data_IF_985600628058
#
_entry.id   IF_985600628058
#
_cell.length_a   1.000
_cell.length_b   1.000
_cell.length_c   1.000
_cell.angle_alpha   90.00
_cell.angle_beta   90.00
_cell.angle_gamma   90.00
#
_symmetry.space_group_name_H-M   'P 1'
#
loop_
_entity.id
_entity.type
_entity.pdbx_description
1 polymer ?
#
# COMPACT_ATOMS: atom_id res chain seq x y z
N UNK A 1 16.03 -6.65 48.69
CA UNK A 1 15.68 -6.44 47.23
C UNK A 1 15.93 -7.41 45.43
N UNK A 2 14.91 -7.15 45.15
CA UNK A 2 14.86 -7.69 43.86
C UNK A 2 13.53 -7.12 43.25
N UNK A 3 13.31 -6.12 42.43
CA UNK A 3 12.36 -5.46 41.23
C UNK A 3 12.61 -6.46 40.33
N UNK A 4 11.64 -7.37 40.16
CA UNK A 4 11.45 -8.65 38.47
C UNK A 4 10.53 -7.41 37.78
N UNK A 5 11.19 -6.62 36.81
CA UNK A 5 10.81 -5.83 35.72
C UNK A 5 10.08 -6.70 34.50
N UNK A 6 8.97 -7.53 35.05
CA UNK A 6 8.11 -8.11 34.00
C UNK A 6 8.05 -7.35 32.55
N UNK A 7 8.64 -8.02 31.72
CA UNK A 7 8.80 -7.06 30.19
C UNK A 7 7.45 -7.88 29.73
N UNK A 8 6.60 -6.87 29.49
CA UNK A 8 5.49 -7.43 28.78
C UNK A 8 6.14 -7.67 27.48
N UNK A 9 6.02 -9.09 27.18
CA UNK A 9 6.04 -9.49 25.91
C UNK A 9 5.39 -8.96 24.73
N UNK A 10 4.94 -8.22 24.21
CA UNK A 10 4.28 -7.82 23.11
C UNK A 10 3.93 -8.93 22.33
N UNK A 11 2.69 -9.63 22.28
CA UNK A 11 2.32 -10.81 21.23
C UNK A 11 3.04 -10.27 20.02
N UNK A 12 4.23 -10.86 19.38
CA UNK A 12 4.96 -11.04 18.34
C UNK A 12 3.52 -12.16 17.71
N UNK A 13 2.99 -11.29 16.66
CA UNK A 13 1.83 -11.84 15.90
C UNK A 13 2.58 -12.32 14.60
N UNK A 14 2.39 -13.60 14.09
CA UNK A 14 2.90 -14.36 13.49
C UNK A 14 3.16 -13.64 11.83
N UNK A 15 4.18 -13.55 11.58
CA UNK A 15 4.57 -12.60 10.21
C UNK A 15 3.52 -13.53 9.53
N UNK A 16 1.89 -13.07 9.17
CA UNK A 16 1.32 -13.43 7.82
C UNK A 16 2.03 -12.91 6.55
N UNK A 17 1.83 -13.91 5.43
CA UNK A 17 2.55 -13.92 3.79
C UNK A 17 1.79 -12.66 3.76
N UNK A 18 2.69 -11.68 2.97
CA UNK A 18 2.51 -10.46 2.84
C UNK A 18 1.72 -10.28 1.47
N UNK A 19 1.58 -11.45 0.84
CA UNK A 19 0.47 -11.68 -0.05
C UNK A 19 -1.21 -11.55 0.13
N UNK A 20 -1.00 -12.16 1.55
CA UNK A 20 -2.33 -12.60 1.88
C UNK A 20 -3.03 -11.52 2.75
N UNK A 21 -1.90 -10.21 3.38
CA UNK A 21 -2.67 -9.07 4.41
C UNK A 21 -2.18 -8.04 2.65
N UNK A 22 -1.73 -8.23 1.60
CA UNK A 22 -2.16 -7.53 0.80
C UNK A 22 -3.55 -7.68 0.23
N UNK A 23 -4.13 -8.64 -0.11
CA UNK A 23 -5.29 -9.26 -0.45
C UNK A 23 -6.63 -8.89 0.68
N UNK A 24 -6.18 -9.07 1.90
CA UNK A 24 -6.70 -8.03 3.74
C UNK A 24 -7.20 -6.77 3.04
N UNK A 25 -6.27 -6.16 2.89
CA UNK A 25 -6.25 -5.21 2.55
C UNK A 25 -6.52 -4.52 1.67
N UNK A 26 -6.39 -5.03 0.34
CA UNK A 26 -6.87 -4.13 -1.03
C UNK A 26 -8.24 -5.03 -1.60
N UNK A 27 -8.61 -6.37 -1.41
CA UNK A 27 -9.24 -7.35 -2.04
C UNK A 27 -10.66 -6.41 -2.34
N UNK A 28 -11.06 -5.69 -1.73
CA UNK A 28 -12.28 -4.91 -2.60
C UNK A 28 -12.04 -3.65 -3.29
N UNK A 29 -11.03 -3.51 -3.61
CA UNK A 29 -10.09 -2.51 -4.74
C UNK A 29 -9.88 -3.36 -5.70
N UNK A 30 -9.19 -4.57 -5.71
CA UNK A 30 -9.04 -5.27 -6.89
C UNK A 30 -10.17 -5.82 -7.60
N UNK A 31 -11.01 -6.19 -7.08
CA UNK A 31 -12.88 -6.19 -7.04
C UNK A 31 -13.26 -5.85 -7.88
N UNK A 32 -12.69 -4.04 -7.99
CA UNK A 32 -12.96 -2.96 -8.93
C UNK A 32 -12.74 -3.56 -10.81
N UNK A 33 -11.64 -3.90 -10.45
CA UNK A 33 -10.94 -4.30 -11.96
C UNK A 33 -11.85 -4.67 -12.79
N UNK A 34 -11.98 -5.09 -13.95
CA UNK A 34 -12.51 -6.45 -14.97
C UNK A 34 -11.82 -7.28 -15.63
N UNK A 35 -10.75 -6.24 -15.94
CA UNK A 35 -9.89 -7.09 -16.82
C UNK A 35 -8.74 -7.65 -15.78
N UNK A 36 -7.74 -8.65 -16.03
CA UNK A 36 -6.24 -8.50 -15.34
C UNK A 36 -5.49 -7.42 -15.43
N UNK A 37 -5.70 -6.59 -16.23
CA UNK A 37 -4.69 -5.32 -16.83
C UNK A 37 -5.58 -3.97 -15.75
N UNK A 38 -6.73 -4.19 -15.65
CA UNK A 38 -7.49 -3.37 -14.87
C UNK A 38 -6.81 -3.59 -13.46
N UNK A 39 -6.76 -4.94 -13.27
CA UNK A 39 -6.34 -5.61 -11.65
C UNK A 39 -5.38 -5.03 -11.34
N UNK A 40 -4.14 -5.23 -12.29
CA UNK A 40 -2.97 -4.79 -12.10
C UNK A 40 -2.43 -3.05 -11.98
N UNK A 41 -3.12 -2.68 -12.43
CA UNK A 41 -3.29 -1.38 -12.48
C UNK A 41 -3.80 -0.91 -10.94
N UNK A 42 -4.78 -1.15 -10.50
CA UNK A 42 -5.34 -1.36 -9.28
C UNK A 42 -4.35 -2.04 -7.85
N UNK A 43 -3.51 -2.57 -8.59
CA UNK A 43 -2.54 -3.48 -7.57
C UNK A 43 -1.14 -2.53 -7.61
N UNK A 44 -0.98 -2.12 -8.35
CA UNK A 44 -0.02 -0.82 -8.10
C UNK A 44 -0.15 0.34 -7.54
N UNK A 45 -1.73 1.11 -7.42
CA UNK A 45 -2.28 1.86 -6.63
C UNK A 45 -2.30 1.77 -5.25
N UNK A 46 -3.09 0.54 -4.95
CA UNK A 46 -2.86 -0.76 -3.67
C UNK A 46 -1.23 -0.84 -3.19
N UNK A 47 -0.17 -0.86 -3.99
CA UNK A 47 1.04 -0.69 -3.30
C UNK A 47 1.58 0.49 -2.86
N UNK A 48 1.14 1.48 -3.62
CA UNK A 48 1.54 3.05 -2.97
C UNK A 48 0.53 3.48 -2.26
N UNK A 49 -0.40 3.03 -2.01
CA UNK A 49 -1.26 3.10 -0.67
C UNK A 49 -0.21 2.96 0.34
N UNK A 50 0.00 1.19 0.61
CA UNK A 50 0.58 0.38 1.36
C UNK A 50 2.08 1.50 2.04
N UNK A 51 2.76 1.53 0.88
CA UNK A 51 4.00 2.11 1.02
C UNK A 51 3.70 3.87 1.44
N UNK A 52 3.06 4.57 1.24
CA UNK A 52 2.78 5.68 1.67
C UNK A 52 1.97 6.00 3.27
N UNK A 53 1.69 4.32 3.56
CA UNK A 53 1.32 4.33 5.22
C UNK A 53 2.31 4.10 6.08
N UNK A 54 3.72 4.06 5.19
CA UNK A 54 4.46 3.95 6.58
C UNK A 54 5.17 5.27 6.78
N UNK A 55 5.05 5.93 6.59
CA UNK A 55 5.20 7.50 6.49
C UNK A 55 4.49 8.44 7.96
N UNK A 56 5.10 8.73 8.57
CA UNK A 56 3.82 9.60 9.68
C UNK A 56 2.51 10.58 8.49
N UNK A 57 1.43 10.49 9.32
CA UNK A 57 0.43 11.07 8.68
C UNK A 57 0.70 12.84 7.79
N UNK A 58 1.15 13.07 8.48
CA UNK A 58 1.73 14.57 8.03
C UNK A 58 2.78 14.52 6.76
N UNK A 59 3.50 13.51 6.91
CA UNK A 59 4.43 13.42 5.77
C UNK A 59 3.62 12.41 4.37
N UNK A 60 2.73 11.53 4.66
CA UNK A 60 1.77 11.17 3.86
C UNK A 60 1.18 11.90 2.99
N UNK A 61 0.48 12.95 3.99
CA UNK A 61 -0.90 13.90 2.86
C UNK A 61 0.30 14.90 2.45
N UNK A 62 1.47 15.12 2.22
CA UNK A 62 2.88 16.00 1.70
C UNK A 62 2.89 14.97 0.38
N UNK A 63 3.21 13.82 0.12
CA UNK A 63 3.86 13.02 -0.39
C UNK A 63 2.74 12.73 -1.88
N UNK A 64 1.70 12.69 -1.19
CA UNK A 64 0.80 12.41 -1.90
C UNK A 64 0.30 13.71 -3.14
N UNK A 65 0.04 14.72 -2.43
CA UNK A 65 -0.03 15.72 -3.18
C UNK A 65 1.34 16.10 -3.95
N UNK A 66 2.14 15.97 -3.72
CA UNK A 66 3.26 16.46 -4.71
C UNK A 66 3.58 15.33 -5.96
N UNK A 67 2.97 14.12 -5.57
CA UNK A 67 2.49 12.97 -6.49
C UNK A 67 1.39 13.42 -7.43
N UNK A 68 0.41 13.98 -6.95
CA UNK A 68 -0.72 14.48 -7.72
C UNK A 68 -0.52 16.17 -8.87
N UNK A 69 0.64 16.49 -7.60
CA UNK A 69 0.89 18.08 -8.10
C UNK A 69 2.15 17.86 -9.91
N UNK A 70 2.92 16.56 -9.38
CA UNK A 70 3.41 15.85 -10.64
C UNK A 70 2.73 15.43 -11.95
N UNK A 71 1.49 15.42 -11.28
CA UNK A 71 0.87 14.18 -12.41
C UNK A 71 -0.44 15.06 -13.19
N UNK A 72 -0.36 16.39 -12.66
CA UNK A 72 -1.25 17.46 -13.61
C UNK A 72 -0.63 18.11 -14.12
N UNK A 73 0.94 18.54 -13.75
CA UNK A 73 2.00 19.27 -14.49
C UNK A 73 2.71 18.55 -15.93
N UNK A 74 2.02 17.09 -15.98
CA UNK A 74 2.92 16.29 -17.03
C UNK A 74 1.17 16.16 -18.12
N UNK A 75 0.44 16.44 -17.94
CA UNK A 75 -0.94 15.90 -18.51
C UNK A 75 -1.95 17.16 -18.53
N UNK A 76 -1.61 18.55 -19.26
CA UNK A 76 -2.49 19.65 -19.18
C UNK A 76 -4.26 19.77 -19.43
N UNK A 77 -3.75 18.65 -20.82
CA UNK A 77 -4.78 18.72 -22.11
C UNK A 77 -5.97 17.89 -21.92
N UNK A 78 -6.00 16.55 -21.04
CA UNK A 78 -6.75 15.92 -21.14
C UNK A 78 -8.01 16.02 -20.04
N UNK A 79 -9.54 16.47 -20.25
CA UNK A 79 -10.62 17.22 -20.19
C UNK A 79 -10.93 16.70 -18.80
N UNK A 80 -10.63 15.75 -18.29
CA UNK A 80 -10.91 15.38 -16.88
C UNK A 80 -9.39 14.91 -15.38
N UNK A 81 -8.32 15.44 -16.02
CA UNK A 81 -7.57 15.32 -15.21
C UNK A 81 -7.83 15.59 -14.04
N UNK A 82 -8.25 16.76 -13.36
CA UNK A 82 -8.77 17.14 -11.88
C UNK A 82 -9.95 16.29 -11.54
N UNK A 83 -10.75 15.81 -11.99
CA UNK A 83 -11.63 14.63 -11.29
C UNK A 83 -10.81 13.17 -11.10
N UNK A 84 -9.85 12.91 -12.12
CA UNK A 84 -9.13 11.35 -12.00
C UNK A 84 -8.06 12.12 -10.94
N UNK A 85 -7.52 12.79 -10.69
CA UNK A 85 -6.88 13.28 -10.03
C UNK A 85 -7.10 13.36 -8.44
N UNK A 86 -8.69 13.91 -8.04
CA UNK A 86 -9.10 13.96 -7.00
C UNK A 86 -9.40 12.51 -6.62
N UNK A 87 -10.01 11.70 -7.52
CA UNK A 87 -10.59 10.01 -7.55
C UNK A 87 -8.70 9.45 -6.53
N UNK A 88 -7.98 9.43 -7.62
CA UNK A 88 -6.64 9.04 -7.61
C UNK A 88 -5.95 9.52 -5.78
N UNK A 89 -6.28 10.47 -5.43
CA UNK A 89 -5.95 11.34 -4.06
C UNK A 89 -6.59 10.67 -3.07
N UNK A 90 -7.68 10.51 -3.45
CA UNK A 90 -8.64 10.07 -2.19
C UNK A 90 -8.78 8.99 -1.94
N UNK A 91 -8.74 7.69 -3.18
CA UNK A 91 -8.37 6.59 -2.82
C UNK A 91 -7.12 6.45 -2.18
N UNK A 92 -5.70 6.96 -2.60
CA UNK A 92 -4.20 6.50 -1.79
C UNK A 92 -4.42 6.79 -0.35
N UNK A 93 -5.16 8.07 -0.08
CA UNK A 93 -5.68 8.85 1.29
C UNK A 93 -6.48 7.45 2.07
N UNK A 94 -7.58 6.63 1.41
CA UNK A 94 -8.62 6.11 1.92
C UNK A 94 -7.23 4.36 2.46
N UNK A 95 -7.00 4.23 1.26
CA UNK A 95 -5.52 3.27 1.34
C UNK A 95 -4.82 3.21 2.69
N UNK A 96 -4.14 4.14 2.44
CA UNK A 96 -3.14 4.69 3.76
C UNK A 96 -3.53 4.65 5.09
N UNK A 97 -5.18 4.95 5.34
CA UNK A 97 -5.45 5.38 6.60
C UNK A 97 -5.57 3.70 6.74
N UNK A 98 -6.84 2.44 5.62
CA UNK A 98 -6.73 1.41 5.94
C UNK A 98 -6.03 0.43 6.28
N UNK A 99 -4.35 0.55 5.89
CA UNK A 99 -3.38 -0.28 6.21
C UNK A 99 -2.86 0.13 7.78
N UNK A 100 -2.93 1.39 7.85
CA UNK A 100 -2.47 1.72 9.25
C UNK A 100 -3.24 1.42 10.24
N UNK A 101 -4.99 1.23 10.16
CA UNK A 101 -6.00 0.58 10.62
C UNK A 101 -5.49 -0.99 11.22
N UNK A 102 -5.35 -1.46 9.99
CA UNK A 102 -5.18 -3.03 9.59
C UNK A 102 -3.76 -3.65 10.32
N UNK A 103 -2.69 -2.97 9.76
CA UNK A 103 -1.46 -3.71 10.20
C UNK A 103 -0.78 -2.20 10.75
N UNK A 104 -0.92 -2.10 11.57
CA UNK A 104 -0.12 -0.88 12.77
C UNK A 104 0.86 -0.74 12.94
N UNK A 105 1.37 -2.45 13.11
CA UNK A 105 2.73 -2.74 13.22
C UNK A 105 3.73 -3.39 12.54
N UNK A 106 2.94 -3.42 10.92
CA UNK A 106 3.75 -3.85 9.84
C UNK A 106 4.89 -2.52 9.34
N UNK A 107 5.93 -2.85 9.17
CA UNK A 107 6.82 -1.77 8.75
C UNK A 107 7.59 -2.08 7.70
N UNK A 108 7.24 -3.43 6.86
CA UNK A 108 7.87 -3.74 5.71
C UNK A 108 6.92 -2.97 4.22
N UNK A 109 8.27 -2.62 3.53
CA UNK A 109 7.39 -1.68 2.45
C UNK A 109 7.18 -2.89 0.87
N UNK A 110 6.33 -2.88 0.40
CA UNK A 110 6.40 -3.74 -0.70
C UNK A 110 7.29 -3.17 -1.99
N UNK A 111 8.22 -3.88 -2.31
CA UNK A 111 9.55 -3.36 -2.94
C UNK A 111 8.71 -3.68 -4.76
N UNK A 112 7.99 -5.08 -4.42
CA UNK A 112 7.18 -5.55 -6.35
C UNK A 112 6.02 -6.14 -5.20
N UNK A 113 4.83 -6.02 -6.59
CA UNK A 113 3.27 -7.09 -6.83
C UNK A 113 3.31 -6.87 -8.17
N UNK A 114 2.82 -8.01 -8.15
CA UNK A 114 2.29 -8.87 -9.56
C UNK A 114 1.07 -9.58 -9.19
N UNK A 115 -0.04 -9.52 -10.56
CA UNK A 115 -0.70 -10.81 -10.71
C UNK A 115 -0.24 -11.15 -12.02
N UNK A 116 -0.53 -12.58 -11.21
CA UNK A 116 0.35 -13.70 -12.53
C UNK A 116 -1.06 -15.06 -12.55
N UNK A 117 -0.89 -15.67 -13.08
CA UNK A 117 -1.64 -16.58 -14.05
C UNK A 117 -0.93 -18.04 -13.98
N UNK A 118 -0.57 -18.91 -12.29
CA UNK A 118 -0.58 -19.79 -11.79
C UNK A 118 -1.00 -21.02 -12.16
N UNK A 119 -1.59 -22.24 -13.11
CA UNK A 119 -2.34 -23.17 -13.20
C UNK A 119 -3.70 -22.83 -13.54
N UNK A 120 -3.85 -22.13 -14.37
CA UNK A 120 -5.62 -20.83 -14.69
C UNK A 120 -5.69 -20.31 -13.72
N UNK A 121 -4.60 -20.22 -12.18
CA UNK A 121 -5.63 -19.07 -11.16
C UNK A 121 -4.97 -18.35 -10.96
N UNK A 122 -5.49 -17.01 -10.61
CA UNK A 122 -4.79 -15.84 -10.49
C UNK A 122 -4.34 -15.69 -8.92
N UNK A 123 -2.96 -15.72 -9.30
CA UNK A 123 -1.74 -15.38 -7.49
C UNK A 123 -1.71 -13.96 -7.77
N UNK A 124 -1.76 -13.56 -6.67
CA UNK A 124 -0.87 -12.09 -6.13
C UNK A 124 0.51 -12.48 -5.29
N UNK A 125 1.89 -12.13 -6.21
CA UNK A 125 3.08 -12.74 -5.66
C UNK A 125 3.34 -11.05 -5.29
N UNK A 126 3.77 -11.26 -4.00
CA UNK A 126 4.38 -9.76 -3.52
C UNK A 126 6.00 -10.15 -2.65
N UNK A 127 6.90 -9.24 -3.18
CA UNK A 127 8.01 -9.09 -2.68
C UNK A 127 7.95 -8.11 -1.83
N UNK A 128 8.67 -7.87 -0.24
CA UNK A 128 8.75 -7.21 0.48
C UNK A 128 10.36 -6.79 0.92
N UNK A 129 10.36 -5.67 1.22
CA UNK A 129 11.85 -5.08 1.84
C UNK A 129 11.81 -4.58 2.62
N UNK A 130 12.66 -4.23 3.70
CA UNK A 130 12.87 -3.74 4.97
C UNK A 130 13.29 -2.26 4.64
N UNK A 131 12.95 -1.26 5.64
CA UNK A 131 13.42 -0.35 5.48
C UNK A 131 14.61 0.37 6.34
N UNK A 132 15.23 -0.77 6.79
CA UNK A 132 16.71 -1.17 7.59
C UNK A 132 17.35 -1.18 6.45
N UNK A 133 17.03 -1.88 4.90
CA UNK A 133 18.24 -2.82 4.09
C UNK A 133 18.38 -1.38 2.58
N UNK A 134 17.73 -0.05 2.95
CA UNK A 134 17.82 1.22 2.13
C UNK A 134 19.34 1.48 2.61
N UNK A 135 20.59 1.43 1.99
CA UNK A 135 21.64 1.92 1.64
C UNK A 135 21.55 3.13 1.25
N UNK A 136 21.87 4.51 1.65
CA UNK A 136 21.87 5.95 0.74
C UNK A 136 22.78 5.53 -0.34
#
# INVERSE_FOLDING_TARGET
MKKMKKKLKSPVVPAREPAAMLCEYAGDFFSRGRTIEERRQLLKIAVLGWNLALFPVSETAKRIQAMTDSLSGQNPDQGNVEKNLASFRHDLVMLAEKKRRLFPRVTDYVAKASIELINSSEQVVVTVGRLKDRKP
#
